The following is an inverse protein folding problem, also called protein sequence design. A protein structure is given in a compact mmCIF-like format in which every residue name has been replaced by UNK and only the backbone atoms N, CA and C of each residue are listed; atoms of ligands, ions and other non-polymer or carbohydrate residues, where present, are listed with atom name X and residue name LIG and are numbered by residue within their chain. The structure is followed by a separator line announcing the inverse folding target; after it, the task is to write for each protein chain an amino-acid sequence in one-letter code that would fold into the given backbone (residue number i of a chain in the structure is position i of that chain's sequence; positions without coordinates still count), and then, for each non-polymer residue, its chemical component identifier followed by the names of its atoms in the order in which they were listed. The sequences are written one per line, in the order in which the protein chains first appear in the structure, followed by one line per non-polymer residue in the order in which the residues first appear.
data_IF_273833562469
#
_entry.id   IF_273833562469
#
_cell.length_a   1.000
_cell.length_b   1.000
_cell.length_c   1.000
_cell.angle_alpha   90.00
_cell.angle_beta   90.00
_cell.angle_gamma   90.00
#
_symmetry.space_group_name_H-M   'P 1'
#
loop_
_entity.id
_entity.type
_entity.pdbx_description
1 polymer ?
#
# COMPACT_ATOMS: atom_id res chain seq x y z
N UNK A 1 8.25 -11.45 7.78
CA UNK A 1 6.72 -11.01 7.84
C UNK A 1 6.99 -9.61 7.43
N UNK A 2 6.02 -9.21 6.18
CA UNK A 2 5.65 -8.04 5.68
C UNK A 2 4.30 -7.66 6.31
N UNK A 3 4.44 -6.56 6.92
CA UNK A 3 3.16 -5.84 7.48
C UNK A 3 3.00 -4.10 6.51
N UNK A 4 1.61 -4.05 6.15
CA UNK A 4 0.97 -3.45 5.51
C UNK A 4 -0.22 -2.66 6.04
N UNK A 5 -0.13 -1.41 6.48
CA UNK A 5 -0.68 -0.70 6.92
C UNK A 5 -1.02 0.19 5.37
N UNK A 6 -2.97 -0.25 5.65
CA UNK A 6 -3.44 0.46 4.30
C UNK A 6 -4.77 1.10 5.20
N UNK A 7 -5.24 2.92 4.97
CA UNK A 7 -5.87 3.64 5.47
C UNK A 7 -7.15 3.62 5.03
N UNK A 8 -7.51 2.64 3.52
CA UNK A 8 -8.74 2.25 3.59
C UNK A 8 -9.06 0.85 3.21
N UNK A 9 -10.08 0.09 3.43
CA UNK A 9 -10.08 -0.82 3.54
C UNK A 9 -10.52 -1.75 1.89
N UNK A 10 -11.09 -0.53 1.09
CA UNK A 10 -11.44 -1.10 -0.53
C UNK A 10 -10.23 -1.47 -0.94
N UNK A 11 -9.32 -1.85 -1.17
CA UNK A 11 -7.91 -2.39 -1.86
C UNK A 11 -6.66 -3.19 -1.45
N UNK A 12 -7.48 -3.83 0.10
CA UNK A 12 -6.82 -4.29 0.87
C UNK A 12 -6.58 -5.71 0.03
N UNK A 13 -7.33 -6.31 -0.70
CA UNK A 13 -7.25 -7.72 -1.47
C UNK A 13 -5.66 -7.08 -2.71
N UNK A 14 -6.11 -6.18 -3.28
CA UNK A 14 -5.49 -5.61 -4.23
C UNK A 14 -4.05 -5.09 -3.82
N UNK A 15 -3.70 -4.79 -2.80
CA UNK A 15 -2.56 -4.40 -2.49
C UNK A 15 -1.91 -5.71 -1.74
N UNK A 16 -2.58 -6.76 -0.99
CA UNK A 16 -1.79 -8.03 -0.07
C UNK A 16 -1.32 -8.73 -1.38
N UNK A 17 -2.14 -8.70 -2.77
CA UNK A 17 -1.65 -9.78 -3.96
C UNK A 17 -0.88 -9.20 -4.59
N UNK A 18 -0.10 -7.42 -4.43
CA UNK A 18 0.66 -7.00 -5.59
C UNK A 18 1.56 -7.11 -4.02
N UNK A 19 1.69 -6.83 -3.28
CA UNK A 19 2.71 -6.61 -1.98
C UNK A 19 3.06 -8.30 -2.14
N UNK A 20 2.69 -9.28 -2.00
CA UNK A 20 2.47 -11.03 -2.09
C UNK A 20 3.99 -11.15 -3.09
N UNK A 21 3.50 -10.77 -4.57
CA UNK A 21 3.99 -10.66 -5.56
C UNK A 21 5.57 -10.63 -5.45
N UNK A 22 5.81 -9.28 -4.74
CA UNK A 22 7.39 -8.20 -4.74
C UNK A 22 7.94 -9.43 -3.55
N UNK A 23 7.17 -9.69 -2.66
CA UNK A 23 8.05 -10.43 -1.48
C UNK A 23 6.91 -11.45 -1.27
N UNK A 24 7.27 -12.77 -2.33
CA UNK A 24 6.80 -13.95 -2.05
C UNK A 24 7.45 -15.01 -1.27
N UNK A 25 8.59 -14.49 -0.82
CA UNK A 25 9.16 -15.82 0.28
C UNK A 25 8.64 -15.09 1.86
N UNK A 26 8.10 -13.55 2.08
CA UNK A 26 7.21 -13.06 3.29
C UNK A 26 6.13 -13.43 3.35
N UNK A 27 5.72 -13.65 4.66
CA UNK A 27 4.22 -14.04 5.20
C UNK A 27 3.80 -12.22 4.88
N UNK A 28 2.55 -12.24 4.12
CA UNK A 28 2.17 -10.25 4.07
C UNK A 28 0.97 -10.41 5.01
N UNK A 29 1.12 -9.16 5.55
CA UNK A 29 -0.30 -9.11 6.72
C UNK A 29 -0.29 -7.66 6.32
N UNK A 30 -2.03 -7.71 5.56
CA UNK A 30 -2.37 -6.20 5.69
C UNK A 30 -3.08 -5.41 7.16
N UNK A 31 -2.98 -4.62 7.38
CA UNK A 31 -3.91 -3.92 8.53
C UNK A 31 -4.64 -2.65 7.61
N UNK A 32 -5.65 -2.72 8.52
CA UNK A 32 -6.55 -1.54 8.08
C UNK A 32 -7.08 -1.03 9.69
N UNK A 33 -7.80 0.22 9.43
CA UNK A 33 -8.48 0.88 10.61
C UNK A 33 -9.87 -0.15 11.26
N UNK A 34 -10.16 -1.10 10.10
CA UNK A 34 -11.20 -1.65 10.83
C UNK A 34 -10.22 -3.09 11.36
N UNK A 35 -9.31 -3.29 11.67
CA UNK A 35 -8.59 -4.43 12.14
C UNK A 35 -8.82 -4.47 13.66
N UNK A 36 -8.99 -5.54 14.05
CA UNK A 36 -9.25 -5.49 15.62
C UNK A 36 -8.12 -5.08 16.47
N UNK A 37 -8.74 -3.95 17.02
CA UNK A 37 -8.04 -3.12 18.12
C UNK A 37 -6.37 -3.72 18.63
N UNK A 38 -6.62 -5.00 19.21
CA UNK A 38 -5.89 -6.18 19.83
C UNK A 38 -4.30 -6.11 18.76
N UNK A 39 -5.23 -6.89 17.65
CA UNK A 39 -4.50 -7.63 16.46
C UNK A 39 -3.57 -6.01 16.24
N UNK A 40 -4.25 -4.64 16.13
CA UNK A 40 -3.47 -3.33 15.18
C UNK A 40 -2.56 -3.12 15.94
N UNK A 41 -2.63 -3.31 17.34
CA UNK A 41 -1.61 -2.70 18.74
C UNK A 41 0.15 -3.76 18.18
N UNK A 42 -0.78 -4.88 18.22
CA UNK A 42 0.75 -5.99 17.79
C UNK A 42 1.36 -5.23 16.71
N UNK A 43 0.42 -5.58 15.78
CA UNK A 43 1.41 -4.98 14.43
C UNK A 43 1.70 -4.10 13.84
N UNK A 44 0.94 -2.68 14.29
CA UNK A 44 1.29 -1.46 14.08
C UNK A 44 2.97 -1.03 14.28
N UNK A 45 3.66 -1.79 15.15
CA UNK A 45 5.19 -1.66 15.79
C UNK A 45 5.91 -2.40 14.53
N UNK A 46 5.53 -3.04 13.69
CA UNK A 46 5.61 -3.55 13.08
C UNK A 46 5.59 -3.67 11.27
N UNK A 47 4.52 -2.48 11.16
CA UNK A 47 4.57 -1.64 9.80
C UNK A 47 5.49 -1.11 9.41
N UNK A 48 6.13 -1.95 8.06
CA UNK A 48 6.90 -2.02 6.68
C UNK A 48 6.72 -0.77 5.81
N UNK A 49 5.62 -1.08 5.64
CA UNK A 49 4.88 -0.14 4.68
C UNK A 49 3.21 0.53 4.56
N UNK A 50 3.50 1.65 4.38
CA UNK A 50 2.39 2.77 4.79
C UNK A 50 1.73 2.49 3.66
N UNK A 51 0.46 2.57 3.28
CA UNK A 51 -0.36 3.26 2.09
C UNK A 51 -1.44 4.27 2.15
N UNK A 52 -1.52 5.13 2.59
CA UNK A 52 -2.01 6.26 2.63
C UNK A 52 -3.41 7.02 1.33
N UNK A 53 -4.70 5.95 1.16
CA UNK A 53 -4.98 6.64 0.21
C UNK A 53 -6.03 7.99 0.18
N UNK A 54 -6.10 9.11 -0.91
CA UNK A 54 -6.58 9.91 -0.77
C UNK A 54 -7.46 10.33 -1.83
N UNK A 55 -8.24 11.24 -1.89
CA UNK A 55 -9.36 11.41 -2.77
C UNK A 55 -8.71 11.88 -4.42
N UNK A 56 -7.34 12.55 -4.65
CA UNK A 56 -7.34 12.83 -5.61
C UNK A 56 -5.36 12.65 -5.76
N UNK A 57 -5.81 11.45 -4.83
CA UNK A 57 -4.20 10.72 -5.29
C UNK A 57 -3.77 9.50 -3.81
N UNK A 58 -2.86 8.98 -3.73
CA UNK A 58 -1.84 7.95 -2.90
C UNK A 58 -0.43 8.64 -1.95
N UNK A 59 -0.27 7.92 -1.13
CA UNK A 59 1.15 8.26 -0.18
C UNK A 59 1.59 6.92 -0.23
N UNK A 60 2.41 6.56 -0.39
CA UNK A 60 3.33 5.07 0.34
C UNK A 60 4.58 5.54 0.59
N UNK A 61 4.74 4.79 2.04
CA UNK A 61 5.51 5.17 2.70
C UNK A 61 6.36 3.80 2.81
N UNK A 62 8.00 3.79 2.52
CA UNK A 62 8.50 2.29 2.82
C UNK A 62 9.92 2.74 3.63
N UNK A 63 10.00 2.45 4.77
CA UNK A 63 11.00 2.74 5.74
C UNK A 63 11.01 4.94 5.86
N UNK A 64 12.45 5.17 5.54
CA UNK A 64 12.33 6.22 5.43
C UNK A 64 11.92 7.53 4.21
N UNK A 65 11.86 6.36 3.35
CA UNK A 65 11.11 7.30 1.78
C UNK A 65 9.54 6.94 1.73
N UNK A 66 9.12 8.69 1.23
CA UNK A 66 8.22 8.78 0.91
C UNK A 66 7.51 9.24 -0.55
N UNK A 67 6.84 8.18 -1.51
CA UNK A 67 6.24 8.51 -2.40
C UNK A 67 5.06 9.03 -2.90
N UNK A 68 4.91 9.82 -3.84
CA UNK A 68 3.40 10.07 -3.59
C UNK A 68 3.06 10.12 -5.34
N UNK A 69 1.62 9.88 -5.21
CA UNK A 69 1.07 10.05 -6.93
C UNK A 69 -0.16 10.65 -6.22
N UNK A 70 -0.20 11.44 -7.33
CA UNK A 70 -1.41 12.40 -7.92
C UNK A 70 -2.00 12.23 -8.87
N UNK A 71 -3.15 11.62 -9.08
CA UNK A 71 -4.28 11.72 -9.97
C UNK A 71 -4.75 12.13 -11.12
N UNK A 72 -4.79 13.43 -10.35
CA UNK A 72 -4.91 14.52 -11.34
C UNK A 72 -4.09 15.11 -12.34
N UNK A 73 -2.85 14.42 -11.80
CA UNK A 73 -1.69 15.46 -12.79
C UNK A 73 -1.67 13.94 -13.69
N UNK A 74 -1.90 12.57 -13.92
CA UNK A 74 -2.11 12.26 -14.82
C UNK A 74 -3.52 11.78 -15.44
N UNK A 75 -3.05 12.04 -16.85
CA UNK A 75 -4.34 11.86 -17.51
C UNK A 75 -5.13 10.46 -17.88
N UNK A 76 -5.68 9.92 -16.28
CA UNK A 76 -6.11 8.80 -16.25
C UNK A 76 -7.41 8.42 -17.00
N UNK A 77 -7.01 8.04 -18.20
CA UNK A 77 -8.49 7.39 -18.91
C UNK A 77 -8.76 6.34 -18.67
N UNK A 78 -7.96 5.76 -17.60
CA UNK A 78 -7.98 4.28 -16.85
C UNK A 78 -8.92 4.64 -15.77
N UNK A 79 -9.44 5.33 -14.87
CA UNK A 79 -9.71 6.07 -13.54
C UNK A 79 -8.75 5.21 -12.22
N UNK A 80 -9.13 6.04 -11.36
CA UNK A 80 -8.13 5.94 -10.10
C UNK A 80 -7.71 5.20 -9.81
N UNK A 81 -8.68 3.76 -9.39
CA UNK A 81 -7.93 2.29 -9.09
C UNK A 81 -7.14 1.81 -10.18
N UNK A 82 -7.12 1.68 -11.56
CA UNK A 82 -5.62 1.89 -12.24
C UNK A 82 -4.53 2.26 -12.36
N UNK A 83 -4.51 3.61 -12.13
CA UNK A 83 -3.66 4.78 -11.36
C UNK A 83 -2.92 4.29 -9.98
N UNK A 84 -3.86 4.05 -9.35
CA UNK A 84 -3.21 3.37 -8.02
C UNK A 84 -2.31 1.97 -7.95
N UNK A 85 -3.08 1.06 -8.76
CA UNK A 85 -2.44 -0.28 -8.86
C UNK A 85 -1.24 0.10 -9.51
N UNK A 86 -0.72 0.89 -10.65
CA UNK A 86 0.67 1.40 -11.78
C UNK A 86 1.27 2.20 -10.48
N UNK A 87 0.97 3.04 -9.65
CA UNK A 87 1.55 3.65 -8.55
C UNK A 87 2.28 2.65 -8.00
N UNK A 88 1.80 1.25 -6.79
CA UNK A 88 1.67 0.64 -5.93
C UNK A 88 2.77 -0.16 -6.62
N UNK A 89 2.48 -0.78 -8.28
CA UNK A 89 3.63 -1.61 -8.86
C UNK A 89 4.86 -0.66 -9.26
N UNK A 90 4.96 0.31 -9.68
CA UNK A 90 6.37 0.79 -9.76
C UNK A 90 7.15 1.61 -8.03
N UNK A 91 6.52 1.61 -7.49
CA UNK A 91 6.83 1.65 -6.18
C UNK A 91 7.61 0.43 -5.49
N UNK A 92 6.54 -0.48 -5.41
CA UNK A 92 7.38 -1.58 -5.09
C UNK A 92 8.52 -2.62 -5.63
N UNK A 93 8.37 -2.47 -7.65
CA UNK A 93 9.54 -2.31 -7.97
C UNK A 93 10.78 -1.79 -7.48
N UNK A 94 10.51 -0.54 -7.53
CA UNK A 94 11.53 0.71 -7.24
C UNK A 94 12.31 0.38 -6.07
N UNK A 95 11.53 -0.29 -4.86
CA UNK A 95 12.47 -0.51 -3.70
C UNK A 95 12.78 -2.28 -3.06
N UNK A 96 12.36 -3.12 -4.66
CA UNK A 96 12.44 -4.19 -4.52
C UNK A 96 13.62 -4.63 -5.25
N UNK A 97 13.54 -3.65 -6.26
CA UNK A 97 14.70 -4.08 -7.64
C UNK A 97 13.98 -4.80 -9.05
#
# INVERSE_FOLDING_TARGET
MKVVKLSHPNYEYDVHSLVKAFYAEDQVTVITPETKPEKLAELEPQVSLEIELAETGAKIRVGEEDFLWDAETETIADGYKNGLKRFLYRTLSKVTG
#
